data_IF_541007268190
#
_entry.id   IF_541007268190
#
_cell.length_a   1.000
_cell.length_b   1.000
_cell.length_c   1.000
_cell.angle_alpha   90.00
_cell.angle_beta   90.00
_cell.angle_gamma   90.00
#
_symmetry.space_group_name_H-M   'P 1'
#
loop_
_entity.id
_entity.type
_entity.pdbx_description
1 polymer ?
#
# COMPACT_ATOMS: atom_id res chain seq x y z
N UNK A 1 -19.86 -2.34 35.11
CA UNK A 1 -18.38 -2.91 34.76
C UNK A 1 -18.09 -3.75 33.49
N UNK A 2 -17.62 -3.12 32.74
CA UNK A 2 -17.44 -3.51 31.67
C UNK A 2 -15.97 -3.56 31.10
N UNK A 3 -15.15 -4.28 31.22
CA UNK A 3 -13.34 -4.33 31.09
C UNK A 3 -13.40 -4.21 29.54
N UNK A 4 -12.55 -2.69 28.97
CA UNK A 4 -12.20 -2.26 27.45
C UNK A 4 -10.90 -3.48 27.72
N UNK A 5 -11.15 -4.71 27.46
CA UNK A 5 -10.23 -5.32 27.20
C UNK A 5 -9.81 -5.51 25.94
N UNK A 6 -8.17 -4.64 25.45
CA UNK A 6 -7.80 -4.23 24.63
C UNK A 6 -7.59 -4.98 23.58
N UNK A 7 -7.50 -4.85 22.12
CA UNK A 7 -7.17 -5.94 21.31
C UNK A 7 -5.91 -6.75 21.30
N UNK A 8 -6.01 -7.70 20.75
CA UNK A 8 -4.11 -8.23 21.09
C UNK A 8 -3.78 -7.42 20.07
N UNK A 9 -3.84 -6.84 19.23
CA UNK A 9 -3.07 -6.12 18.08
C UNK A 9 -2.64 -4.48 19.02
N UNK A 10 -3.81 -4.39 19.69
CA UNK A 10 -3.19 -3.11 20.93
C UNK A 10 -2.63 -3.71 21.72
N UNK A 11 -2.93 -4.08 22.50
CA UNK A 11 -1.39 -4.99 23.38
C UNK A 11 -0.20 -5.13 22.96
N UNK A 12 -0.12 -5.68 21.77
CA UNK A 12 1.58 -5.97 20.57
C UNK A 12 1.52 -4.36 20.35
N UNK A 13 1.21 -3.54 19.91
CA UNK A 13 1.47 -2.35 19.75
C UNK A 13 2.13 -1.59 20.85
N UNK A 14 1.51 -1.78 22.09
CA UNK A 14 1.94 -0.63 23.12
C UNK A 14 3.13 -1.50 24.19
N UNK A 15 3.24 -2.96 24.17
CA UNK A 15 4.37 -3.15 24.28
C UNK A 15 5.52 -3.05 23.32
N UNK A 16 5.45 -2.86 22.41
CA UNK A 16 6.56 -2.50 21.27
C UNK A 16 7.03 -1.50 21.46
N UNK A 17 6.12 0.12 21.96
CA UNK A 17 6.45 1.13 21.72
C UNK A 17 6.81 1.16 23.00
N UNK A 18 6.56 0.39 24.25
CA UNK A 18 7.27 0.49 25.73
C UNK A 18 8.70 -0.04 25.66
N UNK A 19 8.82 -1.18 24.79
CA UNK A 19 10.15 -1.18 24.55
C UNK A 19 11.18 -0.26 23.84
N UNK A 20 10.74 0.10 23.16
CA UNK A 20 11.76 0.84 22.05
C UNK A 20 11.94 2.13 23.14
N UNK A 21 10.96 2.62 23.68
CA UNK A 21 11.29 3.55 24.33
C UNK A 21 12.24 3.25 25.56
N UNK A 22 12.29 2.56 25.96
CA UNK A 22 13.49 1.78 26.98
C UNK A 22 14.74 1.85 26.67
N UNK A 23 14.84 1.29 25.32
CA UNK A 23 16.15 0.88 24.62
C UNK A 23 16.55 2.50 24.14
N UNK A 24 15.84 3.10 23.76
CA UNK A 24 16.14 4.93 23.13
C UNK A 24 16.96 5.05 24.99
N UNK A 25 16.51 5.21 25.90
CA UNK A 25 16.94 5.59 27.22
C UNK A 25 18.49 5.19 27.04
N UNK A 26 18.28 3.64 27.53
CA UNK A 26 19.42 2.71 27.89
C UNK A 26 20.75 2.43 26.86
N UNK A 27 19.98 2.05 25.49
CA UNK A 27 21.25 1.54 24.64
C UNK A 27 20.06 1.55 23.13
N UNK A 28 20.20 2.69 22.18
CA UNK A 28 19.92 3.21 20.93
C UNK A 28 20.25 2.36 20.17
N UNK A 29 21.71 1.61 19.83
CA UNK A 29 21.89 0.70 19.11
C UNK A 29 21.48 -0.81 18.80
N UNK A 30 20.78 -1.00 20.29
CA UNK A 30 19.86 -1.97 19.91
C UNK A 30 18.77 -2.34 19.39
N UNK A 31 18.51 -0.79 18.89
CA UNK A 31 17.14 -0.88 17.75
C UNK A 31 17.62 -1.13 16.37
N UNK A 32 19.26 -0.98 16.08
CA UNK A 32 19.45 -1.19 14.87
C UNK A 32 18.60 -2.21 14.32
N UNK A 33 17.67 -2.06 12.97
CA UNK A 33 17.06 -3.20 11.97
C UNK A 33 15.54 -2.78 12.78
N UNK A 34 15.38 -2.49 13.46
CA UNK A 34 14.17 -2.09 13.99
C UNK A 34 13.65 -0.71 14.08
N UNK A 35 14.82 0.78 13.90
CA UNK A 35 14.36 1.80 13.90
C UNK A 35 15.01 2.73 12.81
N UNK A 36 14.43 3.08 11.93
CA UNK A 36 14.93 3.05 10.34
C UNK A 36 16.31 4.27 10.78
N UNK A 37 15.63 5.39 11.62
CA UNK A 37 17.06 6.51 11.86
C UNK A 37 18.15 5.93 12.51
N UNK A 38 18.14 5.39 13.56
CA UNK A 38 19.13 4.25 13.97
C UNK A 38 20.15 3.86 13.19
N UNK A 39 19.31 2.52 12.23
CA UNK A 39 20.34 1.69 11.57
C UNK A 39 20.68 2.74 10.62
N UNK A 40 20.02 3.19 10.12
CA UNK A 40 20.95 4.62 9.40
C UNK A 40 22.12 5.16 9.90
N UNK A 41 21.84 5.69 10.88
CA UNK A 41 23.16 6.49 11.67
C UNK A 41 23.93 5.38 11.99
N UNK A 42 23.61 4.19 12.59
CA UNK A 42 24.78 2.69 12.65
C UNK A 42 25.39 2.77 11.30
N UNK A 43 24.88 2.42 9.99
CA UNK A 43 25.41 2.48 8.49
C UNK A 43 26.51 3.74 8.13
N UNK A 44 25.91 4.80 8.58
CA UNK A 44 26.52 5.81 8.10
C UNK A 44 28.25 6.00 8.91
N UNK A 45 28.11 5.60 10.31
CA UNK A 45 29.13 5.50 11.42
C UNK A 45 30.04 4.15 11.11
N UNK A 46 29.32 3.11 10.29
CA UNK A 46 30.56 1.92 9.70
C UNK A 46 31.14 2.10 8.09
N UNK A 47 30.45 2.98 7.51
CA UNK A 47 30.82 2.75 6.05
C UNK A 47 31.29 4.38 5.62
N UNK A 48 31.22 5.28 6.21
CA UNK A 48 31.43 6.47 6.10
C UNK A 48 32.57 7.27 6.95
N UNK A 49 33.66 7.51 7.29
CA UNK A 49 34.90 8.33 7.69
C UNK A 49 33.94 9.74 8.47
N UNK A 50 33.97 10.05 9.81
CA UNK A 50 33.75 10.84 10.44
C UNK A 50 33.43 12.53 9.62
N UNK A 51 34.70 12.40 8.99
CA UNK A 51 35.51 13.81 8.42
C UNK A 51 34.78 13.28 6.71
N UNK A 52 33.98 12.90 6.37
CA UNK A 52 34.32 12.61 4.98
C UNK A 52 32.68 13.95 4.78
N UNK A 53 32.89 14.19 3.43
CA UNK A 53 31.60 15.20 2.46
C UNK A 53 30.36 14.88 2.95
N UNK A 54 29.39 16.05 2.95
CA UNK A 54 28.23 16.02 3.33
C UNK A 54 28.01 15.39 1.48
N UNK A 55 28.28 14.86 0.58
CA UNK A 55 27.96 14.44 -0.58
C UNK A 55 27.94 12.97 -0.71
N UNK A 56 28.71 12.52 0.09
CA UNK A 56 29.01 10.99 0.11
C UNK A 56 28.16 10.40 1.40
N UNK A 57 27.47 10.99 2.52
CA UNK A 57 26.72 10.58 3.30
C UNK A 57 25.23 10.57 3.21
N UNK A 58 25.10 11.68 1.80
CA UNK A 58 23.82 12.05 1.21
C UNK A 58 23.61 10.72 0.46
N UNK A 59 24.92 10.55 -0.48
CA UNK A 59 24.55 9.06 -1.22
C UNK A 59 24.40 7.69 -0.60
N UNK A 60 24.74 7.83 0.85
CA UNK A 60 24.75 6.53 1.54
C UNK A 60 22.74 6.47 2.54
N UNK A 61 22.50 7.41 2.19
CA UNK A 61 20.81 7.83 2.79
C UNK A 61 19.95 7.55 1.90
N UNK A 62 20.16 7.82 0.65
CA UNK A 62 19.80 7.63 -0.17
C UNK A 62 19.87 6.29 -0.89
N UNK A 63 20.52 5.38 -0.77
CA UNK A 63 20.78 4.17 -0.77
C UNK A 63 20.15 3.41 -0.43
N UNK A 64 20.21 3.84 1.09
CA UNK A 64 19.13 3.04 2.33
C UNK A 64 17.78 2.66 1.72
N UNK A 65 17.01 3.61 1.08
CA UNK A 65 15.90 4.00 0.77
C UNK A 65 15.75 3.30 -0.72
N UNK A 66 16.85 3.06 -1.00
CA UNK A 66 16.35 2.26 -2.89
C UNK A 66 15.47 1.05 -2.54
N UNK A 67 14.54 0.31 -3.81
CA UNK A 67 14.01 -0.46 -3.87
C UNK A 67 14.69 -1.56 -4.40
N UNK A 68 15.70 -1.09 -5.15
CA UNK A 68 16.15 -2.64 -5.84
C UNK A 68 17.34 -3.45 -4.99
N UNK A 69 17.35 -5.08 -5.59
CA UNK A 69 18.09 -5.73 -4.75
C UNK A 69 19.72 -5.10 -4.20
N UNK A 70 20.16 -3.97 -4.93
CA UNK A 70 21.67 -3.29 -4.43
C UNK A 70 21.13 -2.07 -3.49
N UNK A 71 20.03 -1.59 -2.74
CA UNK A 71 19.38 -0.93 -1.95
C UNK A 71 19.88 -1.48 -0.62
N UNK A 72 20.20 -0.91 0.56
CA UNK A 72 21.38 -1.15 1.79
C UNK A 72 20.25 -1.66 2.62
N UNK A 73 18.70 -0.76 2.44
CA UNK A 73 18.17 -1.78 3.48
C UNK A 73 17.51 -2.82 2.94
N UNK A 74 17.68 -3.35 1.67
CA UNK A 74 17.41 -4.63 1.40
C UNK A 74 18.80 -5.65 1.40
N UNK A 75 19.84 -5.03 1.17
CA UNK A 75 20.92 -5.92 1.49
C UNK A 75 21.05 -6.54 3.58
N UNK A 76 20.46 -5.31 4.46
CA UNK A 76 20.16 -5.49 6.04
C UNK A 76 18.90 -6.99 6.20
N UNK A 77 18.45 -6.22 4.95
CA UNK A 77 17.65 -7.50 5.11
C UNK A 77 17.63 -9.04 4.86
N UNK A 78 18.69 -8.93 3.77
CA UNK A 78 19.16 -10.43 3.64
C UNK A 78 20.03 -11.28 4.63
N UNK A 79 20.63 -9.93 5.04
CA UNK A 79 21.52 -10.36 6.18
C UNK A 79 21.14 -11.32 7.57
N UNK A 80 19.34 -10.68 7.58
CA UNK A 80 18.69 -11.04 8.94
C UNK A 80 18.99 -9.84 9.75
N UNK A 81 19.79 -9.03 9.64
CA UNK A 81 19.74 -7.06 10.41
C UNK A 81 18.35 -6.82 10.71
N UNK A 82 17.61 -6.73 9.78
CA UNK A 82 16.03 -6.03 9.96
C UNK A 82 14.91 -7.32 10.46
N UNK A 83 13.96 -6.37 10.94
CA UNK A 83 12.98 -7.40 11.56
C UNK A 83 11.68 -7.01 10.56
N UNK A 84 10.82 -8.47 10.17
CA UNK A 84 9.94 -8.09 9.10
C UNK A 84 8.62 -8.07 10.10
N UNK A 85 8.04 -7.72 10.11
CA UNK A 85 6.52 -7.62 10.77
C UNK A 85 5.60 -8.62 10.19
N UNK A 86 5.46 -8.68 8.82
CA UNK A 86 4.56 -9.81 8.12
C UNK A 86 5.59 -10.76 7.03
N UNK A 87 4.90 -11.77 7.33
CA UNK A 87 5.93 -12.95 6.54
C UNK A 87 5.91 -12.85 4.96
N UNK A 88 6.88 -12.99 4.22
CA UNK A 88 6.80 -12.70 2.63
C UNK A 88 5.71 -12.99 2.04
N UNK A 89 5.14 -14.09 2.22
CA UNK A 89 3.99 -14.63 1.42
C UNK A 89 2.55 -14.10 1.81
N UNK A 90 2.50 -12.94 2.95
CA UNK A 90 1.74 -11.83 3.19
C UNK A 90 2.00 -10.75 2.24
N UNK A 91 3.45 -10.32 2.39
CA UNK A 91 3.23 -9.58 1.49
C UNK A 91 3.33 -9.33 -0.47
N UNK A 92 3.47 -10.76 -0.90
CA UNK A 92 3.56 -11.29 -1.74
C UNK A 92 1.69 -11.33 -2.41
N UNK A 93 1.13 -12.01 -1.29
CA UNK A 93 -0.56 -12.22 -1.60
C UNK A 93 -0.67 -10.48 -1.65
N UNK A 94 -0.71 -9.64 -1.05
CA UNK A 94 -1.09 -8.07 -0.87
C UNK A 94 -0.55 -7.90 -2.38
N UNK A 95 0.39 -7.59 -3.40
CA UNK A 95 0.63 -7.40 -4.30
C UNK A 95 -0.79 -7.81 -5.51
N UNK A 96 -1.19 -8.87 -5.32
CA UNK A 96 -2.26 -9.39 -6.07
C UNK A 96 -3.96 -9.02 -5.72
N UNK A 97 -3.93 -9.08 -4.30
CA UNK A 97 -5.36 -9.08 -3.41
C UNK A 97 -5.71 -7.75 -2.49
N UNK A 98 -6.67 -7.21 -2.52
CA UNK A 98 -6.96 -6.19 -2.27
C UNK A 98 -7.10 -6.15 -0.59
N UNK A 99 -7.45 -5.09 0.34
CA UNK A 99 -7.33 -5.61 1.63
C UNK A 99 -9.14 -6.15 1.67
N UNK A 100 -9.44 -6.89 2.63
CA UNK A 100 -10.75 -7.10 2.56
C UNK A 100 -11.89 -5.93 3.53
N UNK A 101 -12.64 -6.40 3.60
CA UNK A 101 -13.93 -5.34 4.12
C UNK A 101 -13.48 -3.77 4.01
N UNK A 102 -12.75 -3.65 2.86
CA UNK A 102 -12.66 -2.12 2.18
C UNK A 102 -13.09 -2.04 1.08
N UNK A 103 -13.64 -0.63 0.78
CA UNK A 103 -13.75 0.20 -1.21
C UNK A 103 -12.49 -0.67 -1.79
N UNK A 104 -11.77 -0.95 -1.29
CA UNK A 104 -10.56 -1.38 -2.50
C UNK A 104 -10.83 -2.63 -2.72
N UNK A 105 -11.87 -3.75 -1.84
CA UNK A 105 -12.32 -4.46 -2.63
C UNK A 105 -13.19 -4.64 -3.83
N UNK A 106 -13.99 -3.77 -3.31
CA UNK A 106 -15.48 -3.60 -4.53
C UNK A 106 -14.19 -3.33 -5.97
N UNK A 107 -13.39 -2.44 -5.73
CA UNK A 107 -12.72 -1.39 -6.71
C UNK A 107 -12.04 -2.58 -7.58
N UNK A 108 -11.16 -3.07 -7.17
CA UNK A 108 -10.01 -4.81 -7.40
C UNK A 108 -11.56 -5.50 -8.00
N UNK A 109 -12.70 -5.99 -7.80
CA UNK A 109 -13.58 -6.81 -8.24
C UNK A 109 -13.88 -5.71 -10.12
N UNK A 110 -14.63 -4.81 -10.32
CA UNK A 110 -14.80 -4.19 -11.12
C UNK A 110 -13.48 -3.89 -12.10
N UNK A 111 -12.30 -3.59 -11.56
CA UNK A 111 -11.28 -3.66 -12.61
C UNK A 111 -10.42 -5.19 -12.79
N UNK A 112 -10.99 -6.35 -12.28
CA UNK A 112 -10.55 -7.56 -13.18
C UNK A 112 -11.76 -7.87 -13.91
N UNK A 113 -13.12 -7.41 -13.85
CA UNK A 113 -14.16 -7.80 -14.85
C UNK A 113 -14.04 -7.11 -15.72
N UNK A 114 -13.51 -5.79 -15.60
CA UNK A 114 -13.93 -4.67 -17.22
C UNK A 114 -12.84 -4.45 -17.77
N UNK A 115 -11.61 -5.24 -17.05
CA UNK A 115 -9.84 -5.08 -17.58
C UNK A 115 -10.28 -5.90 -18.87
N UNK A 116 -10.01 -5.17 -20.12
CA UNK A 116 -10.33 -6.04 -21.54
C UNK A 116 -11.29 -5.87 -22.40
N UNK A 117 -12.55 -5.16 -21.56
CA UNK A 117 -14.10 -4.80 -22.53
C UNK A 117 -13.46 -3.53 -23.06
N UNK A 118 -14.39 -3.28 -23.57
CA UNK A 118 -14.64 -1.72 -24.81
C UNK A 118 -15.37 -0.46 -23.87
N UNK A 119 -15.60 -0.70 -22.59
CA UNK A 119 -15.93 0.23 -21.84
C UNK A 119 -15.41 0.79 -21.25
N UNK A 120 -15.63 2.48 -21.34
CA UNK A 120 -14.39 3.24 -20.35
C UNK A 120 -14.55 2.70 -18.87
N UNK A 121 -13.55 2.56 -18.18
CA UNK A 121 -13.54 2.23 -17.05
C UNK A 121 -13.03 3.43 -15.80
N UNK A 122 -13.24 4.44 -15.30
CA UNK A 122 -12.84 5.94 -14.33
C UNK A 122 -13.24 5.48 -13.33
N UNK A 123 -11.56 5.22 -12.65
CA UNK A 123 -11.78 4.37 -10.98
C UNK A 123 -11.11 5.61 -10.02
N UNK A 124 -11.80 6.17 -8.47
CA UNK A 124 -11.73 6.81 -7.85
C UNK A 124 -11.20 5.90 -6.23
N UNK A 125 -11.02 6.82 -5.51
CA UNK A 125 -11.02 6.18 -3.94
C UNK A 125 -12.48 5.91 -3.74
N UNK A 126 -13.31 7.10 -3.84
CA UNK A 126 -14.89 6.51 -3.38
C UNK A 126 -15.35 6.52 -4.25
N UNK A 127 -15.43 6.51 -5.35
CA UNK A 127 -16.21 6.33 -6.70
C UNK A 127 -16.07 5.36 -7.87
N UNK A 128 -16.88 4.72 -8.60
CA UNK A 128 -16.46 3.77 -10.02
C UNK A 128 -17.32 4.49 -10.63
N UNK A 129 -16.95 4.92 -11.83
CA UNK A 129 -17.90 5.51 -13.68
C UNK A 129 -17.36 4.54 -14.53
N UNK A 130 -18.39 3.72 -14.89
CA UNK A 130 -18.48 2.78 -16.05
C UNK A 130 -19.02 3.11 -17.23
N UNK A 131 -18.65 3.53 -18.40
CA UNK A 131 -19.29 3.88 -19.48
C UNK A 131 -18.48 5.79 -19.43
N UNK A 132 -19.91 6.26 -20.92
CA UNK A 132 -19.46 7.43 -21.31
C UNK A 132 -20.28 8.54 -21.22
N UNK A 133 -20.12 9.64 -21.25
CA UNK A 133 -21.64 10.58 -21.13
C UNK A 133 -22.50 10.39 -20.25
N UNK A 134 -23.84 10.87 -20.65
CA UNK A 134 -24.95 10.84 -20.16
C UNK A 134 -25.11 9.20 -19.67
N UNK A 135 -25.16 8.27 -20.39
CA UNK A 135 -25.51 6.89 -19.65
C UNK A 135 -23.97 6.34 -19.07
N UNK A 136 -23.39 7.02 -18.59
CA UNK A 136 -22.44 6.43 -17.32
C UNK A 136 -23.08 6.36 -16.13
N UNK A 137 -22.88 4.33 -15.81
CA UNK A 137 -23.13 4.29 -14.39
C UNK A 137 -21.70 4.68 -13.40
N UNK A 138 -22.63 5.90 -12.58
CA UNK A 138 -21.62 6.03 -11.09
C UNK A 138 -21.96 5.24 -10.12
N UNK A 139 -20.99 4.46 -9.31
CA UNK A 139 -20.77 3.85 -7.97
C UNK A 139 -20.43 4.84 -6.99
N UNK A 140 -20.80 4.88 -6.28
CA UNK A 140 -20.30 5.32 -4.66
C UNK A 140 -19.78 4.11 -4.28
N UNK A 141 -18.52 4.23 -3.68
CA UNK A 141 -17.68 3.28 -2.23
C UNK A 141 -17.72 3.59 -1.22
N UNK A 142 -18.86 4.27 -0.47
CA UNK A 142 -18.63 4.56 0.91
C UNK A 142 -19.21 3.50 2.13
N UNK A 143 -19.54 2.63 1.68
CA UNK A 143 -19.76 1.08 2.80
C UNK A 143 -19.36 -0.01 1.61
N UNK A 144 -18.83 -0.71 1.91
CA UNK A 144 -18.07 -1.66 1.01
C UNK A 144 -19.81 -3.02 1.60
N UNK A 145 -20.18 -3.75 0.89
CA UNK A 145 -21.05 -4.78 1.26
C UNK A 145 -20.18 -5.68 2.21
N UNK A 146 -20.98 -6.04 3.19
CA UNK A 146 -20.06 -7.07 4.13
C UNK A 146 -19.63 -8.48 3.80
N UNK A 147 -20.86 -8.64 2.49
CA UNK A 147 -20.67 -10.09 1.34
C UNK A 147 -20.41 -9.76 0.34
N UNK A 148 -19.21 -9.81 -0.76
CA UNK A 148 -19.46 -9.83 -2.07
C UNK A 148 -19.63 -10.89 -2.86
N UNK A 149 -20.90 -11.49 -2.94
CA UNK A 149 -21.58 -12.42 -3.59
C UNK A 149 -21.69 -11.73 -4.86
N UNK A 150 -21.29 -12.42 -5.74
CA UNK A 150 -21.14 -12.00 -7.24
C UNK A 150 -22.56 -11.16 -7.21
N UNK A 151 -23.58 -11.96 -6.77
CA UNK A 151 -25.44 -11.29 -7.33
C UNK A 151 -25.27 -10.13 -6.68
N UNK A 152 -24.63 -9.69 -5.44
CA UNK A 152 -24.73 -8.38 -5.03
C UNK A 152 -24.57 -6.76 -5.10
N UNK A 153 -23.24 -7.40 -6.53
CA UNK A 153 -23.33 -6.39 -7.68
C UNK A 153 -24.19 -6.19 -8.68
N UNK A 154 -25.54 -5.91 -8.57
CA UNK A 154 -26.08 -5.98 -9.95
C UNK A 154 -25.51 -5.13 -10.83
N UNK A 155 -24.38 -5.90 -11.65
CA UNK A 155 -23.87 -5.03 -12.92
C UNK A 155 -24.88 -4.75 -13.40
N UNK A 156 -25.34 -3.42 -14.19
CA UNK A 156 -25.90 -3.19 -14.69
C UNK A 156 -25.72 -4.39 -15.71
N UNK A 157 -26.56 -5.11 -16.67
CA UNK A 157 -26.64 -5.70 -17.42
C UNK A 157 -26.61 -4.78 -18.84
N UNK A 158 -25.40 -5.13 -19.24
CA UNK A 158 -24.84 -4.72 -20.43
C UNK A 158 -25.79 -4.27 -21.52
N UNK A 159 -26.24 -3.06 -21.96
CA UNK A 159 -27.05 -2.87 -23.01
C UNK A 159 -25.93 -3.65 -24.31
N UNK A 160 -26.95 -4.58 -24.71
CA UNK A 160 -26.08 -5.20 -26.06
C UNK A 160 -25.58 -4.48 -27.38
N UNK A 161 -26.24 -3.91 -27.46
CA UNK A 161 -26.14 -2.33 -28.07
C UNK A 161 -25.60 -1.41 -27.91
N UNK A 162 -24.38 -0.54 -28.08
CA UNK A 162 -23.66 0.61 -28.86
C UNK A 162 -23.31 0.62 -30.00
N UNK A 163 -24.34 0.99 -31.33
CA UNK A 163 -23.56 1.10 -32.31
C UNK A 163 -22.93 2.26 -32.67
N UNK A 164 -21.38 2.00 -33.45
CA UNK A 164 -20.19 2.71 -33.45
C UNK A 164 -20.40 3.64 -34.02
N UNK A 165 -21.11 4.60 -33.86
CA UNK A 165 -21.16 5.96 -34.31
C UNK A 165 -21.09 7.16 -33.24
N UNK A 166 -20.26 7.73 -32.76
CA UNK A 166 -20.24 9.13 -32.37
C UNK A 166 -18.58 9.68 -31.72
N UNK A 167 -17.49 9.60 -33.07
CA UNK A 167 -16.78 10.36 -33.46
C UNK A 167 -17.18 11.24 -34.17
N UNK A 168 -17.81 12.20 -33.64
CA UNK A 168 -17.97 13.33 -34.33
C UNK A 168 -16.67 14.60 -34.04
N UNK A 169 -16.17 14.19 -35.08
CA UNK A 169 -14.69 15.41 -34.75
C UNK A 169 -15.09 16.61 -34.61
N UNK A 170 -16.13 17.28 -34.25
CA UNK A 170 -16.81 18.86 -34.10
C UNK A 170 -16.75 19.15 -32.48
N UNK A 171 -15.86 19.35 -31.79
CA UNK A 171 -15.56 20.60 -30.91
C UNK A 171 -14.89 20.77 -29.72
N UNK A 172 -13.34 21.00 -30.34
CA UNK A 172 -12.48 21.59 -29.50
C UNK A 172 -12.03 23.41 -29.98
N UNK A 173 -12.54 24.07 -29.04
CA UNK A 173 -12.44 25.32 -28.90
C UNK A 173 -11.08 25.43 -29.19
#
# INVERSE_FOLDING_TARGET
AESSDASDEARDILSRWEEVLKLLESNPEALVGRLDWVTKRFLLRQTVDEGAELSIKKKVDIKYHELSPDGYYRQLQTTGVTRSLLPTEAIERATESPPQDTPATVRHHYLQKLIGSSQLLRVNWDTITVGHGWNALKIELRDPPSNLDDTDLNLPTLPSDVPPSFFDEKDVP
#
